data_IF_414502328455
#
_entry.id   IF_414502328455
#
_cell.length_a   1.000
_cell.length_b   1.000
_cell.length_c   1.000
_cell.angle_alpha   90.00
_cell.angle_beta   90.00
_cell.angle_gamma   90.00
#
_symmetry.space_group_name_H-M   'P 1'
#
loop_
_entity.id
_entity.type
_entity.pdbx_description
1 polymer ?
#
# COMPACT_ATOMS: atom_id res chain seq x y z
N UNK A 1 2.57 1.70 -24.42
CA UNK A 1 1.38 1.18 -23.22
C UNK A 1 2.12 0.37 -22.30
N UNK A 2 1.56 0.48 -20.89
CA UNK A 2 2.29 -0.43 -19.87
C UNK A 2 2.09 -1.28 -19.64
N UNK A 3 3.05 -2.54 -19.53
CA UNK A 3 2.77 -3.55 -18.60
C UNK A 3 3.32 -4.05 -17.46
N UNK A 4 2.38 -4.58 -16.40
CA UNK A 4 3.13 -4.90 -15.50
C UNK A 4 1.95 -5.28 -14.68
N UNK A 5 1.66 -6.61 -14.00
CA UNK A 5 0.77 -7.24 -12.89
C UNK A 5 0.78 -5.60 -11.50
N UNK A 6 -0.42 -5.71 -11.02
CA UNK A 6 -0.25 -4.15 -10.35
C UNK A 6 -1.45 -4.77 -8.89
N UNK A 7 -0.59 -5.25 -8.05
CA UNK A 7 -1.31 -4.99 -6.73
C UNK A 7 -2.17 -4.17 -6.25
N UNK A 8 -3.45 -4.58 -6.11
CA UNK A 8 -4.72 -3.98 -5.81
C UNK A 8 -5.39 -4.56 -4.89
N UNK A 9 -6.50 -3.71 -4.06
CA UNK A 9 -6.82 -4.26 -3.11
C UNK A 9 -8.11 -3.93 -2.87
N UNK A 10 -9.70 -4.79 -2.51
CA UNK A 10 -11.24 -4.30 -3.34
C UNK A 10 -10.97 -3.82 -0.94
N UNK A 11 -11.24 -2.40 -1.05
CA UNK A 11 -11.44 -1.87 0.47
C UNK A 11 -12.77 -1.26 0.37
N UNK A 12 -13.56 -1.80 1.75
CA UNK A 12 -14.98 -1.27 2.47
C UNK A 12 -13.96 0.09 2.97
N UNK A 13 -14.83 0.93 2.39
CA UNK A 13 -14.25 2.25 4.02
C UNK A 13 -15.06 1.82 4.95
N UNK A 14 -14.98 3.39 6.11
CA UNK A 14 -15.85 3.20 7.25
C UNK A 14 -16.91 4.13 6.43
N UNK A 15 -17.15 4.65 5.60
CA UNK A 15 -18.78 5.09 4.81
C UNK A 15 -19.35 4.06 4.24
N UNK A 16 -19.46 2.80 4.27
CA UNK A 16 -19.79 2.17 3.71
C UNK A 16 -19.62 1.09 2.28
N UNK A 17 -18.66 2.59 1.34
CA UNK A 17 -18.20 2.60 -0.10
C UNK A 17 -17.19 1.45 -0.41
N UNK A 18 -17.17 1.14 -1.46
CA UNK A 18 -16.50 0.18 -1.42
C UNK A 18 -15.42 0.84 -2.81
N UNK A 19 -14.04 0.58 -2.50
CA UNK A 19 -13.10 1.17 -3.72
C UNK A 19 -12.17 0.30 -3.59
N UNK A 20 -11.20 0.56 -5.35
CA UNK A 20 -10.34 0.07 -5.32
C UNK A 20 -9.25 0.41 -4.76
N UNK A 21 -8.01 0.00 -4.01
CA UNK A 21 -6.95 0.54 -4.01
C UNK A 21 -5.39 0.43 -3.70
N UNK A 22 -4.66 0.83 -4.65
CA UNK A 22 -3.30 0.20 -5.10
C UNK A 22 -2.35 0.04 -3.39
N UNK A 23 -2.13 -0.90 -3.85
CA UNK A 23 -0.71 -1.55 -2.64
C UNK A 23 0.85 -1.10 -3.47
N UNK A 24 1.47 -0.07 -2.47
CA UNK A 24 2.09 0.76 -2.99
C UNK A 24 3.48 -0.46 -2.62
N UNK A 25 4.56 -0.53 -3.24
CA UNK A 25 5.94 -1.41 -3.08
C UNK A 25 5.81 -2.37 -3.73
N UNK A 26 6.77 -3.19 -3.42
CA UNK A 26 7.28 -4.76 -3.36
C UNK A 26 6.81 -5.33 -1.98
N UNK A 27 5.95 -6.68 -2.40
CA UNK A 27 5.49 -7.86 -0.88
C UNK A 27 4.30 -7.00 -0.37
N UNK A 28 3.34 -7.51 -0.04
CA UNK A 28 2.22 -6.93 1.13
C UNK A 28 1.79 -8.44 2.23
N UNK A 29 1.35 -8.54 3.22
CA UNK A 29 0.89 -9.41 3.97
C UNK A 29 -0.82 -9.05 4.46
N UNK A 30 -1.37 -8.48 3.34
CA UNK A 30 -2.82 -8.14 3.08
C UNK A 30 -3.77 -9.62 3.31
N UNK A 31 -4.40 -9.96 3.85
CA UNK A 31 -5.54 -11.13 4.13
C UNK A 31 -7.00 -10.45 4.02
N UNK A 32 -8.02 -11.45 3.53
CA UNK A 32 -9.07 -10.67 3.38
C UNK A 32 -9.45 -10.43 4.80
N UNK A 33 -10.48 -9.56 5.43
CA UNK A 33 -10.74 -8.82 6.64
C UNK A 33 -9.39 -7.82 7.39
N UNK A 34 -8.53 -7.44 6.50
CA UNK A 34 -7.59 -6.88 7.09
C UNK A 34 -7.75 -5.40 7.37
N UNK A 35 -7.33 -4.66 8.27
CA UNK A 35 -7.86 -3.29 8.17
C UNK A 35 -6.70 -2.66 7.58
N UNK A 36 -7.16 -1.74 7.02
CA UNK A 36 -6.21 -0.65 6.37
C UNK A 36 -6.59 0.41 6.33
N UNK A 37 -5.22 1.57 6.32
CA UNK A 37 -5.52 2.93 6.04
C UNK A 37 -5.77 3.23 4.57
N UNK A 38 -6.22 3.99 3.97
CA UNK A 38 -6.33 4.49 2.63
C UNK A 38 -6.04 6.14 2.38
N UNK A 39 -5.08 6.17 1.39
CA UNK A 39 -5.28 7.65 1.28
C UNK A 39 -5.50 7.94 -0.47
N UNK A 40 -5.42 9.03 -0.69
CA UNK A 40 -5.95 10.01 -2.02
C UNK A 40 -5.13 9.40 -2.70
N UNK A 41 -4.77 9.38 -4.12
CA UNK A 41 -3.77 9.01 -5.04
C UNK A 41 -4.09 8.45 -6.72
N UNK A 42 -4.10 8.99 -7.12
CA UNK A 42 -4.49 7.92 -8.90
C UNK A 42 -3.24 7.45 -9.61
N UNK A 43 -3.53 6.15 -9.63
CA UNK A 43 -2.28 5.38 -10.47
C UNK A 43 -2.92 5.59 -12.01
N UNK A 44 -1.65 6.30 -12.66
CA UNK A 44 -2.07 6.90 -14.03
C UNK A 44 -2.29 5.72 -15.22
N UNK A 45 -1.76 4.29 -14.51
CA UNK A 45 -1.66 3.24 -15.11
C UNK A 45 -3.35 2.33 -15.19
N UNK A 46 -4.06 2.17 -14.35
CA UNK A 46 -4.70 1.64 -13.55
C UNK A 46 -6.30 2.44 -13.67
N UNK A 47 -7.30 2.45 -14.78
CA UNK A 47 -8.56 2.97 -14.45
C UNK A 47 -9.52 2.32 -13.42
N UNK A 48 -9.61 3.49 -12.45
CA UNK A 48 -10.61 2.92 -11.32
C UNK A 48 -9.69 3.42 -10.21
N UNK A 49 -8.38 2.85 -10.41
CA UNK A 49 -7.81 2.89 -8.74
C UNK A 49 -7.18 4.34 -8.17
N UNK A 50 -8.04 5.03 -7.51
CA UNK A 50 -7.59 6.37 -7.16
C UNK A 50 -7.48 6.97 -6.22
N UNK A 51 -7.22 5.46 -5.46
CA UNK A 51 -6.18 5.53 -3.94
C UNK A 51 -5.31 4.66 -3.60
N UNK A 52 -4.72 5.00 -2.57
CA UNK A 52 -3.37 3.95 -2.27
C UNK A 52 -3.42 3.46 -0.91
N UNK A 53 -3.05 2.32 -0.65
CA UNK A 53 -2.99 1.77 0.63
C UNK A 53 -1.65 2.64 1.10
N UNK A 54 -1.79 2.99 2.59
CA UNK A 54 -0.44 3.91 3.43
C UNK A 54 0.22 2.35 3.63
N UNK A 55 1.51 2.17 3.57
CA UNK A 55 2.24 1.16 4.70
C UNK A 55 3.00 1.67 5.43
N UNK A 56 2.44 0.46 6.83
CA UNK A 56 3.08 0.23 8.05
C UNK A 56 1.90 0.98 8.72
N UNK A 57 0.93 1.42 8.80
CA UNK A 57 -0.38 1.63 9.36
C UNK A 57 -1.26 0.50 9.10
N UNK A 58 -2.10 0.32 11.06
CA UNK A 58 -2.89 -0.65 10.66
C UNK A 58 -2.28 -2.49 10.70
N UNK A 59 -2.75 -2.74 9.77
CA UNK A 59 -2.35 -4.15 9.88
C UNK A 59 -1.34 -4.26 8.40
N UNK A 60 -1.31 -3.50 7.59
CA UNK A 60 -0.61 -3.08 6.75
C UNK A 60 1.04 -3.02 7.05
N UNK A 61 1.99 -4.28 6.56
CA UNK A 61 3.15 -4.08 6.86
C UNK A 61 3.91 -3.32 6.33
N UNK A 62 5.02 -2.86 6.61
CA UNK A 62 6.34 -1.99 5.63
C UNK A 62 6.72 -2.79 4.87
N UNK A 63 7.45 -2.06 4.15
CA UNK A 63 8.44 -3.22 2.88
C UNK A 63 9.04 -3.79 3.36
N UNK A 64 10.09 -4.78 3.13
CA UNK A 64 11.61 -5.21 4.13
C UNK A 64 12.17 -4.98 3.27
N UNK A 65 13.40 -5.18 3.75
CA UNK A 65 14.72 -4.33 3.25
C UNK A 65 14.46 -2.73 2.49
N UNK A 66 13.66 -2.29 2.76
CA UNK A 66 13.93 -0.67 1.94
C UNK A 66 14.70 0.18 2.36
N UNK A 67 15.75 0.26 2.16
CA UNK A 67 16.92 1.44 2.42
C UNK A 67 16.65 3.07 2.09
N UNK A 68 15.78 3.22 1.04
CA UNK A 68 15.66 4.39 0.52
C UNK A 68 14.16 4.87 0.29
N UNK A 69 13.18 6.02 0.18
CA UNK A 69 12.44 6.76 0.59
C UNK A 69 11.37 5.68 1.70
N UNK A 70 11.68 5.17 2.43
CA UNK A 70 11.61 4.75 3.75
C UNK A 70 10.24 4.74 4.28
N UNK A 71 9.82 6.10 4.56
CA UNK A 71 8.68 7.11 5.12
C UNK A 71 7.20 6.94 4.16
N UNK A 72 7.65 6.72 3.31
CA UNK A 72 6.58 6.14 2.17
C UNK A 72 6.10 4.97 1.96
N UNK A 73 7.42 4.07 2.60
CA UNK A 73 6.61 2.51 2.26
C UNK A 73 6.58 1.83 4.08
N UNK A 74 6.52 2.62 5.16
CA UNK A 74 6.27 2.39 6.21
C UNK A 74 7.30 1.51 6.63
N UNK A 75 8.88 1.48 6.14
CA UNK A 75 10.09 0.65 6.78
C UNK A 75 10.94 1.43 7.91
N UNK A 76 11.17 1.28 8.63
CA UNK A 76 11.68 1.60 10.16
C UNK A 76 13.59 2.19 9.26
N UNK A 77 14.46 2.94 9.95
CA UNK A 77 15.02 3.16 9.66
C UNK A 77 16.21 1.80 10.38
N UNK A 78 17.03 1.36 9.65
CA UNK A 78 17.82 0.23 10.33
C UNK A 78 18.54 0.65 11.67
N UNK A 79 19.29 0.01 12.25
CA UNK A 79 19.89 0.30 13.43
C UNK A 79 21.16 0.08 13.19
N UNK A 80 22.40 0.57 12.92
CA UNK A 80 23.41 -0.06 12.50
C UNK A 80 24.32 -0.89 13.71
N UNK A 81 24.13 -2.13 13.47
CA UNK A 81 25.15 -3.14 14.28
C UNK A 81 26.13 -2.00 14.28
N UNK A 82 26.39 -1.15 15.15
CA UNK A 82 28.32 -1.29 15.83
C UNK A 82 28.46 -1.86 16.62
#
# INVERSE_FOLDING_TARGET
PNSAMRKVARVRLTNGNEVNAYIPGEGHNLQEHSIVLVRGGRVKDLPGVRYHIVRGALDTAGVQGRTQRRSKYGAKRPKDKK
#
